data_IF_179941570967
#
_entry.id   IF_179941570967
#
_cell.length_a   1.000
_cell.length_b   1.000
_cell.length_c   1.000
_cell.angle_alpha   90.00
_cell.angle_beta   90.00
_cell.angle_gamma   90.00
#
_symmetry.space_group_name_H-M   'P 1'
#
loop_
_entity.id
_entity.type
_entity.pdbx_description
1 polymer ?
#
# COMPACT_ATOMS: atom_id res chain seq x y z
N UNK A 1 10.77 37.31 22.33
CA UNK A 1 11.17 36.60 22.32
C UNK A 1 11.41 35.79 21.04
N UNK A 2 12.39 35.05 20.80
CA UNK A 2 12.30 34.30 19.81
C UNK A 2 11.49 33.20 19.58
N UNK A 3 10.76 33.40 18.32
CA UNK A 3 9.93 31.68 17.94
C UNK A 3 10.41 30.88 17.62
N UNK A 4 10.19 29.77 18.61
CA UNK A 4 10.65 28.48 18.05
C UNK A 4 9.50 27.51 17.45
N UNK A 5 9.98 26.66 16.17
CA UNK A 5 9.31 25.65 15.84
C UNK A 5 8.59 24.95 16.77
N UNK A 6 7.16 24.62 16.67
CA UNK A 6 6.71 23.36 16.95
C UNK A 6 6.07 21.94 16.44
N UNK A 7 6.58 20.66 16.21
CA UNK A 7 6.18 20.13 15.45
C UNK A 7 4.91 19.87 14.78
N UNK A 8 3.44 20.09 15.75
CA UNK A 8 2.69 19.89 15.84
C UNK A 8 1.87 21.18 15.17
N UNK A 9 2.66 22.17 14.79
CA UNK A 9 2.28 23.14 13.84
C UNK A 9 2.63 23.63 12.79
N UNK A 10 3.91 22.53 12.33
CA UNK A 10 4.30 22.17 10.89
C UNK A 10 3.64 21.38 10.04
N UNK A 11 3.54 21.81 8.89
CA UNK A 11 2.70 20.77 7.77
C UNK A 11 3.67 19.89 6.98
N UNK A 12 3.16 18.87 6.42
CA UNK A 12 4.18 18.45 5.34
C UNK A 12 2.79 18.17 3.96
N UNK A 13 3.50 18.59 3.41
CA UNK A 13 2.72 18.98 1.93
C UNK A 13 3.13 18.39 0.72
N UNK A 14 2.64 17.97 -0.10
CA UNK A 14 3.35 16.87 -1.03
C UNK A 14 2.36 16.96 -2.37
N UNK A 15 3.40 17.61 -3.50
CA UNK A 15 1.99 17.12 -5.08
C UNK A 15 3.64 16.34 -5.99
N UNK A 16 2.15 15.65 -7.35
CA UNK A 16 3.42 14.93 -8.27
C UNK A 16 3.30 16.29 -8.85
N UNK A 17 4.75 16.03 -9.39
CA UNK A 17 5.38 16.83 -10.37
C UNK A 17 4.73 16.64 -11.92
N UNK A 18 4.61 17.40 -12.87
CA UNK A 18 4.68 17.31 -14.44
C UNK A 18 5.59 16.51 -15.25
N UNK A 19 7.47 16.83 -14.31
CA UNK A 19 7.97 16.44 -14.87
C UNK A 19 9.03 16.26 -14.31
N UNK A 20 10.11 15.70 -13.80
CA UNK A 20 11.15 15.03 -13.50
C UNK A 20 12.53 16.89 -13.61
N UNK A 21 12.65 17.34 -12.73
CA UNK A 21 13.48 18.77 -12.48
C UNK A 21 12.86 20.05 -12.24
N UNK A 22 11.20 20.09 -12.41
CA UNK A 22 10.21 21.03 -12.51
C UNK A 22 9.57 20.90 -11.10
N UNK A 23 9.40 21.74 -10.19
CA UNK A 23 8.27 21.61 -8.59
C UNK A 23 6.82 21.77 -9.44
N UNK A 24 6.61 20.89 -8.34
CA UNK A 24 4.96 20.80 -8.40
C UNK A 24 4.16 21.92 -8.79
N UNK A 25 2.60 21.92 -9.29
CA UNK A 25 2.39 23.10 -9.68
C UNK A 25 1.70 23.50 -8.09
N UNK A 26 2.24 25.56 -8.15
CA UNK A 26 1.80 25.58 -6.75
C UNK A 26 0.61 25.37 -6.30
N UNK A 27 -0.98 24.95 -6.55
CA UNK A 27 -1.83 25.03 -6.10
C UNK A 27 -2.64 22.98 -6.14
N UNK A 28 -1.26 22.66 -6.02
CA UNK A 28 -1.39 21.34 -6.17
C UNK A 28 -1.07 20.30 -5.03
N UNK A 29 -0.70 21.71 -4.08
CA UNK A 29 -0.44 20.85 -2.74
C UNK A 29 -1.22 19.93 -1.79
N UNK A 30 -1.29 18.84 -1.09
CA UNK A 30 -2.10 18.04 -0.65
C UNK A 30 -1.09 18.20 0.95
N UNK A 31 -1.77 18.19 1.92
CA UNK A 31 -1.31 17.94 3.43
C UNK A 31 -1.17 16.13 3.79
N UNK A 32 0.20 15.84 4.47
CA UNK A 32 0.06 14.50 4.04
C UNK A 32 -0.36 14.54 6.16
N UNK A 33 -1.02 13.88 6.62
CA UNK A 33 -0.76 13.66 8.28
C UNK A 33 0.08 12.63 8.82
N UNK A 34 1.19 12.85 9.96
CA UNK A 34 2.15 11.87 10.01
C UNK A 34 1.96 11.81 11.64
N UNK A 35 2.56 10.17 11.94
CA UNK A 35 3.54 10.31 13.49
C UNK A 35 4.39 11.35 13.75
N UNK A 36 5.22 11.08 12.70
CA UNK A 36 6.54 11.69 11.98
C UNK A 36 6.84 11.92 11.03
N UNK A 37 7.63 12.62 10.63
CA UNK A 37 8.34 13.00 9.16
C UNK A 37 9.38 13.27 9.13
N UNK A 38 10.62 13.22 8.15
CA UNK A 38 11.70 13.79 8.27
C UNK A 38 12.14 14.04 6.53
N UNK A 39 12.65 15.14 6.43
CA UNK A 39 13.14 15.91 5.50
C UNK A 39 14.24 16.41 5.52
N UNK A 40 15.75 15.75 5.00
CA UNK A 40 16.52 16.30 4.82
C UNK A 40 17.65 16.30 3.73
N UNK A 41 18.66 17.16 3.72
CA UNK A 41 19.75 16.66 2.43
C UNK A 41 20.72 16.49 3.40
N UNK A 42 21.30 15.73 2.56
CA UNK A 42 22.63 14.68 2.75
C UNK A 42 23.69 15.29 1.97
N UNK A 43 24.68 14.84 2.41
CA UNK A 43 26.31 15.06 1.67
C UNK A 43 27.35 14.07 1.64
N UNK A 44 27.67 13.14 0.70
CA UNK A 44 28.75 12.37 1.17
C UNK A 44 29.84 13.14 1.54
N UNK A 45 30.46 12.46 2.53
CA UNK A 45 31.56 13.22 3.38
C UNK A 45 32.77 12.27 3.40
N UNK A 46 33.73 12.95 2.55
CA UNK A 46 35.46 12.84 2.31
C UNK A 46 36.33 13.25 2.89
N UNK A 47 37.33 12.42 3.13
CA UNK A 47 38.98 13.43 4.44
C UNK A 47 39.63 12.57 3.69
N UNK A 48 40.82 13.85 3.86
CA UNK A 48 42.16 13.78 3.53
C UNK A 48 42.56 11.97 4.12
N UNK A 49 43.15 11.24 3.30
CA UNK A 49 43.95 9.86 4.48
C UNK A 49 45.73 9.81 4.05
N UNK A 50 45.93 11.32 3.78
CA UNK A 50 47.69 11.58 3.90
C UNK A 50 48.75 11.20 5.31
N UNK A 51 49.23 10.74 5.38
CA UNK A 51 49.85 10.62 7.10
C UNK A 51 50.97 11.86 6.70
N UNK A 52 50.38 12.91 7.07
CA UNK A 52 51.04 14.00 7.95
C UNK A 52 52.05 13.99 8.85
N UNK A 53 53.05 14.87 9.13
CA UNK A 53 54.13 15.02 10.65
C UNK A 53 53.37 15.43 11.39
N UNK A 54 51.98 16.56 11.02
CA UNK A 54 50.93 16.84 11.89
C UNK A 54 50.50 15.70 12.98
N UNK A 55 50.20 14.45 12.08
CA UNK A 55 49.19 13.50 12.83
C UNK A 55 48.01 14.24 12.62
N UNK A 56 47.27 14.60 11.78
CA UNK A 56 46.18 16.12 12.64
C UNK A 56 45.50 15.27 10.56
N UNK A 57 43.69 15.65 10.78
CA UNK A 57 43.34 15.43 9.31
C UNK A 57 43.66 17.10 8.81
N UNK A 58 44.44 16.92 8.19
CA UNK A 58 44.29 18.18 6.45
C UNK A 58 43.22 19.08 6.36
N UNK A 59 42.16 17.81 5.63
CA UNK A 59 41.09 18.25 4.91
C UNK A 59 39.92 17.58 5.05
N UNK A 60 38.52 17.85 4.94
CA UNK A 60 37.44 17.51 4.87
C UNK A 60 36.67 18.24 3.84
N UNK A 61 35.67 17.50 2.78
CA UNK A 61 34.99 17.76 1.55
C UNK A 61 34.11 17.02 1.85
N UNK A 62 32.93 17.81 0.93
CA UNK A 62 31.23 17.76 0.95
C UNK A 62 30.94 17.14 -0.55
N UNK A 63 30.13 16.15 -0.91
CA UNK A 63 30.58 15.48 -2.30
C UNK A 63 29.43 16.13 -2.75
N UNK A 64 28.57 15.41 -3.69
CA UNK A 64 27.00 15.47 -4.22
C UNK A 64 26.37 15.20 -2.83
N UNK A 65 24.84 16.68 -3.22
CA UNK A 65 23.69 16.77 -2.30
C UNK A 65 22.97 15.76 -2.57
N UNK A 66 22.02 14.84 -2.16
CA UNK A 66 20.81 14.56 -2.29
C UNK A 66 19.64 14.51 -1.11
N UNK A 67 18.16 14.31 -1.71
CA UNK A 67 17.65 14.26 -0.16
C UNK A 67 16.85 13.14 0.48
N UNK A 68 16.51 13.10 1.31
CA UNK A 68 16.03 11.59 2.04
C UNK A 68 14.91 12.14 2.71
N UNK A 69 13.36 11.78 2.36
CA UNK A 69 12.10 11.93 2.90
C UNK A 69 11.84 10.76 3.51
N UNK A 70 11.21 10.81 4.72
CA UNK A 70 10.41 9.64 5.64
C UNK A 70 9.14 10.31 5.74
N UNK A 71 7.81 9.69 5.55
CA UNK A 71 6.69 9.68 6.46
C UNK A 71 6.62 8.10 7.22
N UNK A 72 6.07 9.03 8.32
CA UNK A 72 5.48 7.64 9.03
C UNK A 72 3.85 7.91 10.12
N UNK A 73 2.81 6.71 8.83
CA UNK A 73 2.01 7.63 8.90
C UNK A 73 0.84 6.12 9.70
N UNK A 74 -0.05 6.50 9.74
CA UNK A 74 -1.27 5.42 9.90
C UNK A 74 -2.07 5.35 8.40
N UNK A 75 -2.38 3.96 8.62
CA UNK A 75 -3.44 4.22 7.00
C UNK A 75 -4.38 4.09 7.03
N UNK A 76 -5.08 4.57 5.94
CA UNK A 76 -6.06 5.72 5.54
C UNK A 76 -6.72 5.06 4.10
N UNK A 77 -7.69 4.75 3.71
CA UNK A 77 -7.89 5.29 2.24
C UNK A 77 -8.05 6.50 1.94
N UNK A 78 -8.05 6.84 0.40
CA UNK A 78 -7.77 8.25 -0.28
C UNK A 78 -6.24 9.02 0.36
N UNK A 79 -5.92 8.81 1.33
CA UNK A 79 -5.26 9.94 1.97
C UNK A 79 -3.51 9.56 0.97
N UNK A 80 -3.10 8.62 1.30
CA UNK A 80 -1.49 7.67 0.95
C UNK A 80 -2.03 7.24 -0.76
N UNK A 81 -2.93 7.38 -1.77
CA UNK A 81 -3.31 6.74 -2.51
C UNK A 81 -1.82 7.14 -4.04
N UNK A 82 -2.24 8.27 -3.93
CA UNK A 82 -0.84 8.95 -4.79
C UNK A 82 0.79 7.93 -4.86
N UNK A 83 1.13 8.13 -3.55
CA UNK A 83 2.40 7.79 -3.09
C UNK A 83 2.43 5.97 -3.18
N UNK A 84 1.23 5.10 -3.43
CA UNK A 84 1.03 3.73 -3.51
C UNK A 84 1.27 3.40 -4.69
N UNK A 85 0.61 4.38 -5.56
CA UNK A 85 0.14 4.51 -7.27
C UNK A 85 1.85 4.38 -7.29
N UNK A 86 2.82 5.74 -6.95
CA UNK A 86 3.90 5.90 -7.68
C UNK A 86 4.83 4.39 -7.16
N UNK A 87 4.71 4.06 -6.36
CA UNK A 87 5.64 2.42 -5.70
C UNK A 87 4.91 1.56 -6.83
N UNK A 88 3.78 1.12 -6.80
CA UNK A 88 3.20 0.01 -7.98
C UNK A 88 3.48 0.32 -9.75
N UNK A 89 3.78 1.93 -9.61
CA UNK A 89 4.17 2.49 -10.73
C UNK A 89 2.88 2.26 -11.72
N UNK A 90 1.96 2.53 -11.53
CA UNK A 90 0.43 2.82 -11.86
C UNK A 90 -0.34 3.65 -10.96
N UNK A 91 -1.52 4.17 -12.22
CA UNK A 91 -2.05 5.15 -11.24
C UNK A 91 -3.50 4.07 -11.08
N UNK A 92 -4.66 4.42 -9.91
CA UNK A 92 -5.37 3.53 -9.78
C UNK A 92 -6.42 3.59 -10.45
N UNK A 93 -7.16 2.38 -10.94
CA UNK A 93 -8.06 2.66 -11.83
C UNK A 93 -9.41 1.53 -11.22
N UNK A 94 -10.73 1.56 -11.83
CA UNK A 94 -11.36 1.32 -11.45
C UNK A 94 -11.62 -0.54 -11.58
N UNK A 95 -12.66 -1.04 -10.73
CA UNK A 95 -12.19 -2.70 -10.64
C UNK A 95 -13.51 -3.51 -11.73
N UNK A 96 -13.63 -4.43 -11.35
CA UNK A 96 -14.27 -5.17 -11.88
C UNK A 96 -15.68 -4.65 -11.82
N UNK A 97 -16.83 -5.09 -12.97
CA UNK A 97 -17.86 -4.71 -12.81
C UNK A 97 -18.79 -5.56 -13.83
N UNK A 98 -19.96 -6.20 -13.07
CA UNK A 98 -20.72 -7.17 -13.60
C UNK A 98 -21.97 -5.88 -13.52
N UNK A 99 -22.63 -6.02 -14.73
CA UNK A 99 -23.64 -5.20 -14.71
C UNK A 99 -25.27 -6.11 -14.59
N UNK A 100 -26.19 -5.45 -14.27
CA UNK A 100 -27.64 -6.25 -13.45
C UNK A 100 -27.72 -7.22 -14.69
N UNK A 101 -27.95 -8.55 -14.05
CA UNK A 101 -28.00 -9.71 -14.28
C UNK A 101 -29.17 -10.85 -13.87
N UNK A 102 -29.91 -11.27 -14.67
CA UNK A 102 -31.24 -12.97 -13.88
C UNK A 102 -29.88 -13.42 -13.85
N UNK A 103 -29.36 -13.89 -13.86
CA UNK A 103 -28.72 -15.19 -13.96
C UNK A 103 -27.63 -15.52 -12.95
N UNK A 104 -27.33 -14.87 -11.75
CA UNK A 104 -26.59 -14.43 -10.98
C UNK A 104 -27.43 -15.23 -9.47
N UNK A 105 -27.10 -16.30 -8.92
CA UNK A 105 -27.17 -16.35 -7.79
C UNK A 105 -26.49 -16.72 -6.89
N UNK A 106 -27.18 -16.34 -5.27
CA UNK A 106 -26.29 -16.74 -3.99
C UNK A 106 -26.09 -18.14 -4.02
N UNK A 107 -25.66 -18.54 -3.43
CA UNK A 107 -24.49 -19.62 -2.68
C UNK A 107 -24.59 -19.05 -1.37
N UNK A 108 -24.27 -20.77 -0.47
CA UNK A 108 -23.35 -20.56 0.92
C UNK A 108 -21.97 -19.37 0.71
N UNK A 109 -21.28 -20.07 0.10
CA UNK A 109 -19.70 -19.47 -0.18
C UNK A 109 -19.61 -18.18 -0.80
N UNK A 110 -20.71 -18.01 -1.77
CA UNK A 110 -20.55 -16.70 -2.72
C UNK A 110 -21.57 -16.76 -4.10
N UNK A 111 -21.37 -15.94 -5.37
CA UNK A 111 -22.02 -15.95 -5.90
C UNK A 111 -21.93 -17.00 -7.31
N UNK A 112 -22.90 -17.29 -7.59
CA UNK A 112 -22.77 -18.25 -8.88
C UNK A 112 -23.28 -18.09 -10.42
N UNK A 113 -22.97 -17.98 -11.58
CA UNK A 113 -23.98 -17.33 -12.58
C UNK A 113 -24.03 -18.48 -13.99
N UNK A 114 -24.68 -18.55 -14.92
CA UNK A 114 -24.82 -19.66 -15.82
C UNK A 114 -24.11 -19.18 -17.03
N UNK A 115 -23.75 -18.07 -17.09
CA UNK A 115 -23.26 -17.59 -18.76
C UNK A 115 -22.53 -16.43 -17.73
N UNK A 116 -21.19 -15.70 -19.02
CA UNK A 116 -20.06 -14.88 -18.80
C UNK A 116 -18.88 -14.98 -18.41
N UNK A 117 -18.00 -14.43 -17.86
CA UNK A 117 -16.94 -14.37 -17.07
C UNK A 117 -16.73 -13.93 -16.15
N UNK A 118 -16.44 -13.75 -15.52
CA UNK A 118 -16.03 -12.63 -13.53
C UNK A 118 -14.53 -12.38 -13.84
N UNK A 119 -13.91 -13.31 -14.38
CA UNK A 119 -12.43 -12.46 -14.97
C UNK A 119 -12.69 -11.67 -16.39
N UNK A 120 -13.26 -11.82 -17.44
CA UNK A 120 -13.22 -10.74 -18.25
C UNK A 120 -14.15 -9.68 -17.75
N UNK A 121 -14.77 -9.66 -16.65
CA UNK A 121 -15.34 -8.45 -16.83
C UNK A 121 -14.38 -7.68 -15.52
N UNK A 122 -13.13 -8.32 -15.11
CA UNK A 122 -12.21 -7.69 -14.62
C UNK A 122 -11.98 -8.22 -12.56
N UNK A 123 -13.07 -8.91 -12.16
CA UNK A 123 -12.73 -9.10 -11.30
C UNK A 123 -11.55 -10.01 -10.66
N UNK A 124 -11.36 -10.42 -9.47
CA UNK A 124 -9.62 -10.88 -9.10
C UNK A 124 -9.95 -11.13 -7.40
N UNK A 125 -9.45 -12.62 -7.35
CA UNK A 125 -9.18 -12.43 -6.08
C UNK A 125 -8.45 -11.90 -5.32
N UNK A 126 -8.94 -11.67 -3.95
CA UNK A 126 -8.29 -10.49 -2.85
C UNK A 126 -8.96 -9.55 -2.97
N UNK A 127 -10.19 -8.83 -3.99
CA UNK A 127 -10.55 -7.81 -4.13
C UNK A 127 -12.22 -8.01 -3.40
N UNK A 128 -12.12 -6.58 -2.84
CA UNK A 128 -13.83 -6.53 -2.29
C UNK A 128 -14.61 -5.88 -3.15
N UNK A 129 -16.10 -6.80 -3.40
CA UNK A 129 -16.93 -6.17 -4.47
C UNK A 129 -18.54 -5.85 -3.30
N UNK A 130 -19.53 -5.16 -3.55
CA UNK A 130 -20.16 -4.89 -3.37
C UNK A 130 -21.83 -5.62 -4.40
N UNK A 131 -22.56 -6.10 -3.45
CA UNK A 131 -23.83 -6.90 -4.92
C UNK A 131 -24.78 -6.14 -4.58
N UNK A 132 -25.57 -5.87 -5.29
CA UNK A 132 -27.12 -4.93 -5.80
C UNK A 132 -27.98 -6.12 -6.56
N UNK A 133 -29.12 -5.24 -6.07
CA UNK A 133 -30.26 -6.19 -6.47
C UNK A 133 -30.83 -7.55 -6.11
N UNK A 134 -30.56 -7.86 -4.99
CA UNK A 134 -31.13 -9.12 -4.63
C UNK A 134 -32.39 -8.91 -3.86
N UNK A 135 -33.17 -9.60 -4.20
CA UNK A 135 -34.38 -9.75 -3.50
C UNK A 135 -34.82 -10.36 -2.67
N UNK A 136 -35.98 -10.43 -1.51
CA UNK A 136 -36.13 -11.57 -0.68
C UNK A 136 -35.85 -12.89 -1.39
N UNK A 137 -35.57 -14.12 -0.58
CA UNK A 137 -34.73 -13.32 1.01
C UNK A 137 -33.30 -12.92 1.20
N UNK A 138 -32.68 -12.93 -0.05
CA UNK A 138 -31.46 -12.57 0.03
C UNK A 138 -30.90 -10.86 -0.23
N UNK A 139 -32.02 -10.45 -0.12
CA UNK A 139 -32.03 -8.71 -0.02
C UNK A 139 -31.18 -8.04 0.99
N UNK A 140 -30.70 -9.23 2.34
CA UNK A 140 -29.68 -8.67 3.12
C UNK A 140 -28.39 -8.64 2.51
N UNK A 141 -27.87 -9.58 1.44
CA UNK A 141 -26.81 -9.57 1.26
C UNK A 141 -26.38 -8.21 -0.12
N UNK A 142 -27.34 -6.91 0.19
CA UNK A 142 -26.76 -5.86 -0.42
C UNK A 142 -25.70 -5.16 0.03
N UNK A 143 -25.41 -4.18 -0.50
CA UNK A 143 -24.51 -2.63 -0.15
C UNK A 143 -23.80 -3.49 1.38
N UNK A 144 -23.68 -4.80 1.24
CA UNK A 144 -21.89 -4.86 1.79
C UNK A 144 -20.57 -5.26 1.20
N UNK A 145 -19.49 -4.99 2.13
CA UNK A 145 -18.69 -5.56 1.86
C UNK A 145 -18.21 -6.68 1.48
N UNK A 146 -17.87 -7.68 0.53
CA UNK A 146 -17.88 -9.09 0.47
C UNK A 146 -16.11 -8.96 -0.29
N UNK A 147 -15.39 -9.62 0.71
CA UNK A 147 -13.74 -9.45 0.08
C UNK A 147 -14.19 -10.89 -0.28
N UNK A 148 -13.58 -11.40 -1.27
CA UNK A 148 -13.80 -12.23 -2.42
C UNK A 148 -12.19 -13.48 -2.46
N UNK A 149 -12.06 -14.22 -2.25
CA UNK A 149 -11.44 -14.83 -1.92
C UNK A 149 -10.85 -16.44 -3.06
N UNK A 150 -11.97 -16.33 -3.94
CA UNK A 150 -11.73 -17.05 -5.23
C UNK A 150 -12.41 -16.77 -6.59
N UNK A 151 -11.90 -16.53 -7.79
CA UNK A 151 -12.26 -16.18 -8.88
C UNK A 151 -12.43 -17.34 -10.08
N UNK A 152 -13.73 -17.76 -10.52
CA UNK A 152 -13.45 -17.99 -12.19
C UNK A 152 -14.92 -17.62 -12.99
N UNK A 153 -14.67 -18.15 -14.21
CA UNK A 153 -15.77 -17.32 -14.70
C UNK A 153 -17.10 -17.30 -14.60
N UNK A 154 -17.46 -18.34 -14.04
CA UNK A 154 -18.81 -18.69 -13.29
C UNK A 154 -18.82 -18.53 -11.73
N UNK A 155 -18.05 -18.48 -11.10
CA UNK A 155 -18.30 -18.09 -9.55
C UNK A 155 -16.94 -17.41 -8.76
N UNK A 156 -17.61 -16.95 -7.98
CA UNK A 156 -17.27 -15.82 -7.24
C UNK A 156 -17.24 -15.84 -5.64
N UNK A 157 -16.21 -16.48 -4.86
CA UNK A 157 -16.49 -17.12 -3.80
C UNK A 157 -15.90 -15.98 -2.80
N UNK A 158 -16.13 -15.98 -2.02
CA UNK A 158 -15.66 -14.47 -0.47
C UNK A 158 -16.26 -15.26 0.58
N UNK A 159 -16.46 -13.80 1.31
CA UNK A 159 -17.08 -13.63 2.70
C UNK A 159 -17.64 -12.25 3.16
N UNK A 160 -18.41 -12.00 3.88
CA UNK A 160 -18.63 -10.51 4.03
C UNK A 160 -17.68 -10.01 5.02
N UNK A 161 -17.47 -8.86 5.11
CA UNK A 161 -16.30 -7.98 6.06
C UNK A 161 -16.83 -7.86 7.19
N UNK A 162 -18.32 -7.64 7.43
CA UNK A 162 -19.17 -7.59 8.68
C UNK A 162 -19.06 -9.14 9.67
N UNK A 163 -18.82 -10.22 9.61
CA UNK A 163 -19.10 -11.29 9.50
C UNK A 163 -20.35 -12.12 9.62
N UNK A 164 -21.01 -11.49 8.73
CA UNK A 164 -22.47 -12.22 8.38
C UNK A 164 -22.62 -13.02 7.37
N UNK A 165 -23.19 -14.15 7.37
CA UNK A 165 -23.31 -15.29 6.54
C UNK A 165 -24.16 -14.42 5.09
N UNK A 166 -23.65 -15.47 3.97
CA UNK A 166 -24.28 -15.04 2.88
C UNK A 166 -25.98 -15.87 2.73
N UNK A 167 -26.58 -15.39 2.33
CA UNK A 167 -28.36 -15.59 1.61
C UNK A 167 -28.26 -16.99 1.19
N UNK A 168 -28.38 -17.65 0.74
CA UNK A 168 -28.79 -18.24 -0.85
C UNK A 168 -30.13 -18.16 -1.17
N UNK A 169 -29.78 -17.82 -2.26
CA UNK A 169 -30.98 -17.75 -3.24
C UNK A 169 -31.14 -18.33 -4.73
N UNK A 170 -31.61 -19.02 -5.41
CA UNK A 170 -31.87 -19.05 -6.66
C UNK A 170 -31.56 -17.88 -7.89
N UNK A 171 -31.28 -17.84 -8.83
CA UNK A 171 -31.07 -16.96 -9.60
C UNK A 171 -32.27 -16.57 -10.45
N UNK A 172 -32.27 -15.40 -10.48
CA UNK A 172 -33.95 -14.79 -10.84
C UNK A 172 -33.93 -13.20 -10.68
N UNK A 173 -33.41 -12.57 -10.05
CA UNK A 173 -33.15 -11.20 -9.68
C UNK A 173 -32.14 -10.37 -10.52
N UNK A 174 -32.44 -9.23 -10.55
CA UNK A 174 -31.40 -8.41 -11.45
C UNK A 174 -30.51 -7.66 -10.40
N UNK A 175 -29.34 -8.51 -10.43
CA UNK A 175 -28.58 -8.46 -9.64
C UNK A 175 -27.30 -8.64 -10.17
N UNK A 176 -26.80 -6.91 -9.79
CA UNK A 176 -25.64 -6.61 -10.04
C UNK A 176 -24.37 -6.61 -9.19
N UNK A 177 -23.18 -6.19 -9.69
CA UNK A 177 -21.53 -6.50 -8.64
C UNK A 177 -20.93 -5.71 -9.01
N UNK A 178 -19.81 -5.21 -8.10
CA UNK A 178 -19.11 -3.90 -8.45
C UNK A 178 -18.25 -3.92 -7.24
N UNK A 179 -16.74 -3.73 -7.95
CA UNK A 179 -15.95 -3.72 -7.06
C UNK A 179 -15.77 -2.42 -6.47
N UNK A 180 -15.22 -1.86 -4.87
CA UNK A 180 -15.45 -0.74 -4.74
C UNK A 180 -14.14 -0.32 -4.85
N UNK A 181 -14.74 1.01 -5.23
CA UNK A 181 -13.85 2.12 -5.30
C UNK A 181 -12.25 1.71 -6.39
N UNK A 182 -11.09 1.76 -6.52
CA UNK A 182 -10.43 1.68 -7.10
C UNK A 182 -8.84 0.81 -7.45
N UNK A 183 -8.68 0.20 -7.95
CA UNK A 183 -7.11 -0.77 -7.65
C UNK A 183 -6.37 -0.22 -8.64
N UNK A 184 -4.61 -0.60 -8.04
CA UNK A 184 -3.27 -0.49 -8.65
C UNK A 184 -2.77 -1.48 -8.79
N UNK A 185 -1.82 -1.84 -9.25
CA UNK A 185 -0.71 -2.97 -9.02
C UNK A 185 0.21 -2.50 -9.85
N UNK A 186 1.58 -3.40 -10.19
CA UNK A 186 3.12 -3.23 -10.58
C UNK A 186 2.26 -4.16 -12.30
N UNK A 187 2.51 -2.98 -13.36
CA UNK A 187 2.06 -3.61 -14.57
C UNK A 187 3.51 -4.71 -15.28
N UNK A 188 2.89 -4.83 -16.54
CA UNK A 188 3.94 -5.76 -17.34
C UNK A 188 4.34 -4.51 -18.24
N UNK A 189 4.02 -3.43 -18.43
CA UNK A 189 4.58 -3.06 -19.66
C UNK A 189 3.65 -1.77 -19.17
N UNK A 190 4.37 -0.15 -19.55
CA UNK A 190 3.68 1.05 -19.77
C UNK A 190 3.96 1.41 -18.11
N UNK A 191 5.12 1.43 -17.31
CA UNK A 191 5.22 1.77 -15.86
C UNK A 191 5.02 3.07 -15.88
N UNK A 192 4.45 3.74 -14.74
CA UNK A 192 4.69 5.47 -14.53
C UNK A 192 6.28 5.43 -13.70
N UNK A 193 6.83 6.67 -13.94
CA UNK A 193 7.59 7.26 -13.56
C UNK A 193 7.47 8.72 -12.70
N UNK A 194 6.72 8.75 -11.09
CA UNK A 194 5.96 9.53 -10.71
C UNK A 194 6.79 10.59 -9.51
N UNK A 195 7.05 11.79 -9.79
CA UNK A 195 8.31 12.68 -9.26
C UNK A 195 7.30 13.41 -7.77
N UNK A 196 7.87 13.63 -6.72
CA UNK A 196 6.31 14.40 -6.14
C UNK A 196 7.42 15.70 -5.26
N UNK A 197 7.10 16.82 -5.52
CA UNK A 197 8.01 17.99 -4.64
C UNK A 197 7.56 17.65 -3.08
N UNK A 198 8.24 17.92 -2.22
CA UNK A 198 7.16 17.84 -0.60
C UNK A 198 7.83 18.87 0.05
N UNK A 199 7.66 19.63 0.84
CA UNK A 199 7.52 20.66 1.27
C UNK A 199 7.33 20.63 2.99
N UNK A 200 8.43 21.03 3.82
CA UNK A 200 8.32 20.86 5.04
C UNK A 200 7.89 22.49 5.69
N UNK A 201 6.76 22.83 5.88
CA UNK A 201 6.16 24.28 6.53
C UNK A 201 6.32 24.25 7.70
N UNK A 202 6.67 25.38 8.40
CA UNK A 202 6.91 25.59 9.44
C UNK A 202 6.66 27.53 9.58
N UNK A 203 5.01 27.48 9.55
CA UNK A 203 4.57 28.81 9.48
C UNK A 203 4.68 30.16 10.53
N UNK A 204 4.79 29.47 12.00
CA UNK A 204 4.73 30.16 12.77
C UNK A 204 6.68 30.84 12.91
N UNK A 205 7.71 30.41 11.92
CA UNK A 205 8.98 30.93 12.25
C UNK A 205 9.08 31.65 10.95
N UNK A 206 8.39 31.27 9.63
CA UNK A 206 8.35 31.67 8.87
C UNK A 206 9.54 30.94 7.67
N UNK A 207 9.80 29.84 7.97
CA UNK A 207 10.99 28.84 7.56
C UNK A 207 10.43 27.84 6.57
N UNK A 208 10.27 27.76 5.64
CA UNK A 208 9.98 26.90 4.55
C UNK A 208 10.69 26.01 3.77
N UNK A 209 10.91 24.51 3.46
CA UNK A 209 11.88 23.95 2.93
C UNK A 209 11.41 23.13 2.03
N UNK A 210 11.54 23.31 0.85
CA UNK A 210 10.92 22.46 -0.19
C UNK A 210 11.89 22.03 -1.42
N UNK A 211 11.70 20.28 -1.21
CA UNK A 211 12.22 19.33 -1.60
C UNK A 211 11.75 18.48 -3.05
N UNK A 212 12.61 18.38 -3.93
CA UNK A 212 12.24 18.17 -5.35
C UNK A 212 12.87 17.18 -5.88
N UNK A 213 12.05 16.29 -7.00
CA UNK A 213 12.18 15.02 -7.63
C UNK A 213 12.30 14.36 -6.29
N UNK A 214 11.22 14.30 -5.77
CA UNK A 214 11.50 12.83 -4.77
C UNK A 214 10.62 11.90 -5.61
N UNK A 215 11.10 10.79 -5.24
CA UNK A 215 10.56 9.35 -5.65
C UNK A 215 10.34 8.36 -4.36
N UNK A 216 8.97 7.79 -4.37
CA UNK A 216 8.44 6.80 -3.34
C UNK A 216 9.63 5.51 -3.71
N UNK A 217 10.64 5.51 -2.82
CA UNK A 217 11.17 4.50 -2.75
C UNK A 217 10.84 3.03 -2.17
N UNK A 218 10.05 3.09 -0.93
CA UNK A 218 9.67 2.16 -0.08
C UNK A 218 8.22 2.35 0.55
N UNK A 219 7.46 1.62 1.15
CA UNK A 219 6.27 1.19 1.64
C UNK A 219 6.20 -0.03 2.59
N UNK A 220 5.78 0.40 4.05
CA UNK A 220 6.00 -0.69 4.77
C UNK A 220 4.94 -0.63 5.36
N UNK A 221 3.66 -1.63 5.81
CA UNK A 221 2.20 -1.26 5.81
C UNK A 221 2.54 -2.62 7.52
N UNK A 222 1.82 -2.17 8.48
CA UNK A 222 2.03 -3.39 9.49
C UNK A 222 0.63 -3.14 10.84
N UNK A 223 0.12 -4.10 10.53
CA UNK A 223 -0.78 -4.47 11.52
C UNK A 223 -0.90 -5.23 12.66
N UNK A 224 -1.35 -4.56 13.34
CA UNK A 224 -1.11 -5.90 14.66
C UNK A 224 -2.67 -5.95 15.57
N UNK A 225 -3.31 -6.77 16.04
CA UNK A 225 -4.41 -7.29 16.67
C UNK A 225 -5.06 -6.14 17.00
N UNK A 226 -4.51 -5.99 18.06
CA UNK A 226 -5.00 -4.56 19.11
C UNK A 226 -3.82 -3.39 18.76
N UNK A 227 -3.77 -2.56 17.30
CA UNK A 227 -3.53 -1.45 17.18
C UNK A 227 -3.87 -0.73 15.80
N UNK A 228 -3.44 0.73 15.70
CA UNK A 228 -3.77 0.95 14.25
C UNK A 228 -2.72 0.96 13.80
N UNK A 229 -3.24 0.11 12.30
CA UNK A 229 -2.75 -0.16 11.43
C UNK A 229 -1.41 0.75 10.67
N UNK A 230 -0.43 0.92 10.95
CA UNK A 230 0.72 1.54 10.77
C UNK A 230 1.27 2.05 9.01
N UNK A 231 1.22 2.67 8.26
CA UNK A 231 1.60 2.89 6.68
C UNK A 231 3.13 3.94 6.91
N UNK A 232 4.32 3.00 6.35
CA UNK A 232 5.33 4.29 6.47
C UNK A 232 5.84 4.36 4.90
N UNK A 233 6.10 5.32 4.03
CA UNK A 233 6.99 5.64 3.37
C UNK A 233 8.05 6.45 3.36
N UNK A 234 9.12 5.24 2.76
CA UNK A 234 10.62 6.18 2.13
C UNK A 234 10.23 7.20 0.79
N UNK A 235 11.30 8.49 0.92
CA UNK A 235 11.24 8.89 -0.45
C UNK A 235 12.62 9.42 -0.54
N UNK A 236 13.23 9.30 -1.91
CA UNK A 236 14.46 10.07 -2.29
C UNK A 236 14.08 10.96 -3.20
N UNK A 237 15.15 11.87 -3.16
CA UNK A 237 15.34 13.12 -4.56
C UNK A 237 16.57 13.85 -4.18
N UNK A 238 16.83 14.52 -5.40
CA UNK A 238 17.36 15.29 -5.70
C UNK A 238 18.17 16.03 -5.25
N UNK A 239 17.37 17.42 -4.67
CA UNK A 239 17.53 18.64 -3.98
C UNK A 239 16.85 19.94 -3.52
N UNK A 240 16.90 19.81 -2.37
CA UNK A 240 16.05 20.81 -1.79
C UNK A 240 16.99 22.56 -2.27
N UNK A 241 15.50 23.20 -2.47
CA UNK A 241 15.53 24.68 -2.64
C UNK A 241 16.04 25.34 -2.14
N UNK A 242 15.82 26.54 -2.37
CA UNK A 242 16.39 27.40 -1.13
C UNK A 242 15.28 27.77 0.07
N UNK A 243 15.75 28.13 1.21
CA UNK A 243 14.60 28.39 2.57
C UNK A 243 13.57 29.28 2.17
N UNK A 244 12.51 29.44 2.42
CA UNK A 244 11.67 30.64 1.99
C UNK A 244 11.41 31.49 3.02
N UNK A 245 10.64 32.15 3.20
CA UNK A 245 9.67 33.19 4.17
C UNK A 245 8.08 32.77 4.17
N UNK A 246 7.76 32.40 3.04
CA UNK A 246 6.69 32.07 2.23
C UNK A 246 6.29 30.35 1.87
N UNK A 247 5.32 29.81 2.56
CA UNK A 247 5.38 28.70 1.97
C UNK A 247 5.34 28.50 -0.02
N UNK A 248 6.10 27.63 -0.46
CA UNK A 248 5.64 27.07 -1.92
C UNK A 248 4.08 26.94 -2.33
N UNK A 249 3.87 26.01 -1.15
CA UNK A 249 2.12 25.40 -1.45
C UNK A 249 1.30 27.02 -0.33
N UNK A 250 0.86 27.51 -0.73
CA UNK A 250 0.13 28.74 -0.21
C UNK A 250 -1.19 28.31 0.38
N UNK A 251 -1.84 27.47 -0.22
CA UNK A 251 -3.14 26.79 0.02
C UNK A 251 -3.14 25.59 -0.01
N UNK A 252 -2.52 24.49 0.34
CA UNK A 252 -2.58 22.71 0.35
C UNK A 252 -3.90 22.84 1.02
N UNK A 253 -4.58 21.73 -0.35
CA UNK A 253 -5.75 20.54 0.25
C UNK A 253 -5.98 19.88 1.41
N UNK A 254 -6.52 19.67 2.02
CA UNK A 254 -6.80 19.60 3.40
C UNK A 254 -6.68 17.71 2.83
N UNK A 255 -5.89 16.84 3.84
CA UNK A 255 -5.95 15.28 3.97
C UNK A 255 -7.45 14.31 3.18
N UNK A 256 -7.55 13.61 2.20
CA UNK A 256 -8.85 12.90 2.40
C UNK A 256 -9.09 12.71 3.92
N UNK A 257 -10.14 12.92 4.58
CA UNK A 257 -10.67 11.97 5.73
C UNK A 257 -11.62 10.82 5.77
N UNK A 258 -10.53 10.06 6.11
CA UNK A 258 -10.86 8.15 5.98
C UNK A 258 -10.67 7.64 7.33
N UNK A 259 -11.70 6.99 8.10
CA UNK A 259 -11.26 6.10 8.85
C UNK A 259 -9.80 5.58 9.00
N UNK A 260 -9.30 4.97 10.17
CA UNK A 260 -8.21 4.43 10.26
C UNK A 260 -8.48 2.87 10.74
N UNK A 261 -7.29 1.93 10.05
CA UNK A 261 -7.50 0.83 10.22
C UNK A 261 -7.03 0.20 11.22
N UNK A 262 -7.42 -0.95 11.71
CA UNK A 262 -6.96 -1.60 13.20
C UNK A 262 -7.16 -3.00 12.61
N UNK A 263 -6.71 -3.96 13.57
CA UNK A 263 -6.35 -5.60 13.05
C UNK A 263 -7.96 -6.29 13.42
N UNK A 264 -8.25 -5.52 14.13
CA UNK A 264 -9.92 -5.72 15.20
C UNK A 264 -10.86 -6.22 13.57
N UNK A 265 -10.66 -5.29 12.58
CA UNK A 265 -11.59 -5.66 11.41
C UNK A 265 -11.21 -6.01 10.39
N UNK A 266 -9.87 -6.65 10.32
CA UNK A 266 -9.07 -7.05 9.24
C UNK A 266 -9.20 -8.70 8.62
N UNK A 267 -9.29 -8.48 7.65
CA UNK A 267 -9.25 -10.18 7.25
C UNK A 267 -8.01 -10.90 6.66
N UNK A 268 -7.75 -11.82 6.75
CA UNK A 268 -6.50 -12.73 5.80
C UNK A 268 -7.12 -13.91 5.18
N UNK A 269 -6.61 -14.07 3.99
CA UNK A 269 -6.69 -15.33 2.95
C UNK A 269 -5.77 -15.71 2.94
N UNK A 270 -5.31 -17.05 3.50
CA UNK A 270 -4.41 -17.98 3.06
C UNK A 270 -4.59 -18.39 2.10
N UNK A 271 -4.07 -19.31 0.89
CA UNK A 271 -4.54 -20.43 0.01
C UNK A 271 -6.32 -19.95 -0.49
N UNK A 272 -6.79 -18.89 -0.28
CA UNK A 272 -7.95 -18.80 -0.94
C UNK A 272 -8.74 -19.42 0.23
N UNK A 273 -8.57 -19.63 1.80
CA UNK A 273 -9.06 -20.09 2.75
C UNK A 273 -8.73 -18.77 3.64
N UNK A 274 -10.02 -18.28 3.99
CA UNK A 274 -10.34 -17.42 5.33
C UNK A 274 -9.84 -17.80 6.27
N UNK A 275 -8.66 -16.85 6.85
CA UNK A 275 -7.86 -17.64 8.10
C UNK A 275 -8.75 -16.34 9.29
N UNK A 276 -9.04 -16.89 10.23
CA UNK A 276 -9.74 -16.44 11.39
C UNK A 276 -8.73 -16.48 12.49
N UNK A 277 -7.91 -16.50 12.74
CA UNK A 277 -6.93 -17.26 13.65
C UNK A 277 -5.67 -16.24 13.33
N UNK A 278 -5.85 -15.59 12.64
CA UNK A 278 -4.34 -14.15 11.93
C UNK A 278 -4.11 -13.61 13.58
N UNK A 279 -3.07 -12.78 13.90
CA UNK A 279 -2.29 -12.00 15.00
C UNK A 279 -1.41 -11.45 14.49
N UNK A 280 -1.28 -10.67 13.69
CA UNK A 280 -0.69 -9.86 12.56
C UNK A 280 -0.02 -10.05 11.64
N UNK A 281 0.71 -8.98 10.60
CA UNK A 281 0.59 -8.70 9.45
C UNK A 281 1.61 -7.38 8.78
N UNK A 282 2.78 -7.93 8.61
CA UNK A 282 3.30 -6.86 7.70
C UNK A 282 3.84 -6.72 6.35
N UNK A 283 3.60 -6.39 5.62
CA UNK A 283 4.37 -6.40 4.37
C UNK A 283 4.92 -5.10 3.96
N UNK A 284 6.36 -5.14 3.24
CA UNK A 284 6.98 -4.08 2.70
C UNK A 284 7.11 -4.61 1.34
N UNK A 285 7.30 -3.28 0.27
CA UNK A 285 7.51 -3.22 -1.06
C UNK A 285 8.23 -2.24 -1.75
N UNK A 286 9.33 -2.33 -1.79
CA UNK A 286 10.65 -1.91 -2.02
C UNK A 286 10.84 -1.87 -3.64
N UNK A 287 10.46 -0.83 -4.44
CA UNK A 287 10.66 -0.05 -5.38
C UNK A 287 12.38 0.00 -5.84
N UNK A 288 13.28 -0.18 -4.52
CA UNK A 288 14.78 -0.08 -4.93
C UNK A 288 14.91 1.09 -5.43
N UNK A 289 14.97 2.37 -4.83
CA UNK A 289 15.09 3.81 -6.13
C UNK A 289 16.72 3.86 -5.34
N UNK A 290 17.48 4.42 -6.47
CA UNK A 290 19.06 4.66 -5.89
C UNK A 290 18.93 6.20 -6.53
N UNK A 291 20.06 6.99 -5.66
CA UNK A 291 20.26 8.82 -6.52
C UNK A 291 21.78 8.30 -6.44
N UNK A 292 21.96 8.07 -7.52
CA UNK A 292 23.59 8.40 -7.87
C UNK A 292 24.50 10.06 -8.04
N UNK A 293 25.27 9.96 -7.53
CA UNK A 293 26.30 11.28 -7.75
C UNK A 293 26.93 11.29 -8.83
N UNK A 294 27.16 12.15 -9.56
CA UNK A 294 27.70 12.46 -10.87
C UNK A 294 28.88 13.61 -10.40
N UNK A 295 29.90 13.38 -11.21
CA UNK A 295 31.17 14.34 -10.86
C UNK A 295 30.67 15.53 -11.71
N UNK A 296 31.67 16.25 -11.10
CA UNK A 296 31.59 17.88 -11.57
C UNK A 296 29.59 18.69 -11.54
N UNK A 297 28.45 18.14 -10.89
CA UNK A 297 27.64 18.22 -10.28
C UNK A 297 27.57 18.62 -8.30
N UNK A 298 26.93 19.78 -7.85
CA UNK A 298 26.95 19.98 -6.95
C UNK A 298 25.68 18.98 -6.14
N UNK A 299 24.29 19.13 -7.12
CA UNK A 299 23.31 17.93 -6.72
C UNK A 299 23.51 16.45 -7.20
N UNK A 300 22.96 15.11 -6.74
CA UNK A 300 22.58 14.28 -7.60
C UNK A 300 21.76 14.22 -8.76
N UNK A 301 22.62 13.78 -9.91
CA UNK A 301 21.55 14.09 -10.97
C UNK A 301 20.80 12.46 -11.70
N UNK A 302 21.26 11.62 -11.38
CA UNK A 302 20.64 10.58 -11.87
C UNK A 302 20.07 9.77 -10.83
N UNK A 303 18.83 9.65 -10.54
CA UNK A 303 17.75 8.87 -9.91
C UNK A 303 17.83 7.42 -10.95
N UNK A 304 17.92 6.43 -10.35
CA UNK A 304 16.99 4.97 -11.15
C UNK A 304 16.21 4.46 -10.15
N UNK A 305 15.81 3.47 -10.60
CA UNK A 305 14.67 2.28 -9.95
C UNK A 305 14.88 0.94 -10.02
N UNK A 306 14.99 0.28 -9.39
CA UNK A 306 15.23 -1.22 -9.45
C UNK A 306 14.28 -2.23 -9.43
N UNK A 307 14.15 -3.61 -8.95
CA UNK A 307 12.53 -4.25 -9.50
C UNK A 307 11.92 -3.72 -8.05
N UNK A 308 10.67 -4.48 -8.21
CA UNK A 308 9.73 -4.22 -7.13
C UNK A 308 9.53 -5.38 -6.54
N UNK A 309 10.47 -5.06 -5.03
CA UNK A 309 10.35 -6.99 -4.31
C UNK A 309 9.40 -6.09 -3.39
N UNK A 310 8.34 -7.30 -2.97
CA UNK A 310 7.47 -7.54 -2.19
C UNK A 310 8.54 -8.26 -1.10
N UNK A 311 8.40 -8.06 0.02
CA UNK A 311 8.18 -8.94 1.67
C UNK A 311 7.74 -8.77 2.40
N UNK A 312 7.25 -9.58 3.49
CA UNK A 312 6.93 -9.67 5.05
C UNK A 312 6.66 -10.69 6.13
N UNK A 313 5.56 -10.51 6.88
CA UNK A 313 5.64 -11.78 7.83
C UNK A 313 4.01 -11.75 8.04
N UNK A 314 3.49 -13.00 8.18
CA UNK A 314 2.20 -12.85 8.70
C UNK A 314 2.45 -14.25 10.68
N UNK A 315 1.26 -13.43 11.03
CA UNK A 315 1.06 -14.52 12.07
C UNK A 315 0.15 -14.96 13.04
N UNK A 316 0.12 -16.06 12.93
CA UNK A 316 -1.35 -17.28 13.28
C UNK A 316 -0.84 -18.41 14.36
N UNK A 317 -2.03 -18.60 14.63
CA UNK A 317 -2.11 -19.86 15.73
C UNK A 317 -1.92 -20.89 15.13
N UNK A 318 -1.02 -21.91 15.85
CA UNK A 318 -0.43 -23.12 15.30
C UNK A 318 -1.68 -23.97 15.73
N UNK A 319 -2.46 -24.27 14.74
CA UNK A 319 -3.49 -25.18 14.46
C UNK A 319 -3.45 -26.68 13.62
N UNK A 320 -2.01 -26.72 12.76
CA UNK A 320 -1.73 -27.89 12.25
C UNK A 320 -0.32 -27.49 11.49
N UNK A 321 -0.24 -28.38 10.63
CA UNK A 321 1.41 -28.18 10.21
C UNK A 321 1.22 -27.83 8.74
N UNK A 322 0.27 -27.35 8.21
CA UNK A 322 0.10 -26.55 6.88
C UNK A 322 1.32 -25.83 6.64
N UNK A 323 1.52 -24.75 7.13
CA UNK A 323 2.29 -23.34 7.49
C UNK A 323 3.42 -24.07 7.65
N UNK A 324 3.90 -25.27 8.39
CA UNK A 324 5.14 -25.56 7.84
C UNK A 324 5.63 -26.34 6.77
N UNK A 325 4.56 -27.25 6.86
CA UNK A 325 4.91 -27.98 5.06
C UNK A 325 4.86 -27.36 3.68
N UNK A 326 4.21 -25.88 3.86
CA UNK A 326 4.37 -25.18 3.02
C UNK A 326 5.30 -24.58 2.65
N UNK A 327 6.21 -23.96 4.23
CA UNK A 327 7.51 -23.59 4.56
C UNK A 327 8.70 -24.76 3.58
N UNK A 328 8.59 -25.70 4.73
CA UNK A 328 9.71 -27.37 4.05
C UNK A 328 9.80 -27.51 2.71
N UNK A 329 8.45 -27.29 2.05
CA UNK A 329 8.04 -27.62 0.53
C UNK A 329 8.29 -26.54 -0.65
N UNK A 330 8.61 -25.52 -0.14
CA UNK A 330 9.18 -24.09 -0.78
C UNK A 330 7.11 -23.88 -1.47
N UNK A 331 6.44 -24.27 -1.20
CA UNK A 331 4.91 -23.98 -1.70
C UNK A 331 4.61 -23.10 -2.18
N UNK A 332 4.50 -22.25 -2.84
CA UNK A 332 4.29 -21.46 -3.40
C UNK A 332 2.46 -21.10 -3.61
N UNK A 333 1.99 -20.00 -2.61
CA UNK A 333 0.74 -19.62 -2.61
C UNK A 333 0.14 -18.44 -2.25
N UNK A 334 -1.30 -18.04 -2.82
CA UNK A 334 -1.78 -16.68 -3.03
C UNK A 334 -1.82 -16.47 -1.45
N UNK A 335 -1.79 -14.96 -1.13
CA UNK A 335 -1.74 -14.62 0.05
C UNK A 335 -2.36 -12.83 -0.13
N UNK A 336 -3.90 -12.66 0.70
CA UNK A 336 -5.06 -11.38 0.43
C UNK A 336 -5.04 -11.06 1.80
N UNK A 337 -5.46 -9.91 1.90
CA UNK A 337 -5.59 -9.27 3.11
C UNK A 337 -6.74 -7.91 2.70
N UNK A 338 -7.73 -7.86 3.94
CA UNK A 338 -8.16 -6.70 4.04
C UNK A 338 -8.32 -5.79 5.14
N UNK A 339 -8.63 -4.29 5.06
CA UNK A 339 -8.63 -4.29 6.22
C UNK A 339 -9.98 -2.84 6.42
N UNK A 340 -11.33 -3.19 6.92
CA UNK A 340 -12.21 -2.50 6.93
C UNK A 340 -11.93 -1.25 7.94
N UNK A 341 -12.11 0.37 8.01
CA UNK A 341 -12.07 1.18 8.82
C UNK A 341 -13.22 1.21 10.24
N UNK A 342 -13.86 0.44 9.76
CA UNK A 342 -14.87 0.22 10.92
C UNK A 342 -15.94 -1.06 10.99
N UNK A 343 -16.88 -1.45 11.64
CA UNK A 343 -17.66 -2.81 11.75
C UNK A 343 -18.93 -2.25 10.28
N UNK A 344 -19.18 -1.12 10.01
CA UNK A 344 -20.30 -0.73 8.99
C UNK A 344 -20.41 -1.62 8.23
N UNK A 345 -21.37 -2.20 7.29
CA UNK A 345 -21.02 -3.09 5.75
C UNK A 345 -20.78 -2.20 5.01
N UNK A 346 -21.02 -1.09 4.73
CA UNK A 346 -19.86 -0.07 3.58
C UNK A 346 -18.82 0.13 4.24
N UNK A 347 -18.33 0.23 5.61
CA UNK A 347 -16.92 0.96 5.76
C UNK A 347 -15.96 0.90 4.11
N UNK A 348 -15.10 2.05 4.79
CA UNK A 348 -13.93 2.11 4.04
C UNK A 348 -13.20 0.41 4.09
N UNK A 349 -12.66 0.27 2.85
CA UNK A 349 -11.63 -0.95 2.72
C UNK A 349 -10.45 -0.91 2.05
N UNK A 350 -9.34 -0.75 2.54
CA UNK A 350 -7.98 -1.33 1.60
C UNK A 350 -7.41 -2.69 2.20
N UNK A 351 -7.39 -3.14 0.43
CA UNK A 351 -7.16 -4.48 0.27
C UNK A 351 -5.94 -4.60 -0.46
N UNK A 352 -5.14 -5.58 0.15
CA UNK A 352 -3.62 -6.08 -0.57
C UNK A 352 -4.21 -7.41 -1.24
N UNK A 353 -3.70 -7.86 -2.16
CA UNK A 353 -3.44 -9.40 -2.57
C UNK A 353 -1.99 -9.18 -3.35
N UNK A 354 -1.84 -10.56 -3.30
CA UNK A 354 -0.54 -10.94 -3.73
C UNK A 354 -0.85 -12.53 -3.91
N UNK A 355 -0.60 -12.66 -5.60
CA UNK A 355 -1.26 -13.67 -6.22
C UNK A 355 -0.45 -14.90 -6.11
N UNK A 356 0.77 -14.80 -5.62
CA UNK A 356 2.35 -16.21 -5.39
C UNK A 356 3.27 -15.01 -4.23
N UNK A 357 2.97 -15.67 -3.17
CA UNK A 357 4.13 -16.11 -2.64
C UNK A 357 5.04 -17.08 -1.55
N UNK A 358 5.99 -16.71 -1.40
CA UNK A 358 7.04 -18.39 -1.35
C UNK A 358 7.19 -17.90 0.48
N UNK A 359 6.98 -18.82 1.44
CA UNK A 359 7.23 -18.67 2.92
C UNK A 359 8.49 -19.64 3.55
N UNK A 360 9.46 -18.41 3.31
CA UNK A 360 10.99 -18.60 3.58
C UNK A 360 11.60 -18.57 5.43
N UNK A 361 10.38 -18.54 5.85
CA UNK A 361 10.79 -18.96 7.17
C UNK A 361 9.60 -19.37 7.94
N UNK A 362 9.52 -20.23 8.70
CA UNK A 362 8.58 -20.66 9.91
C UNK A 362 8.87 -21.10 11.15
N UNK A 363 8.85 -19.81 11.88
CA UNK A 363 9.34 -20.08 13.69
C UNK A 363 8.16 -20.42 14.89
N UNK A 364 8.08 -21.16 15.54
CA UNK A 364 6.90 -21.32 16.46
C UNK A 364 7.67 -20.93 17.34
N UNK A 365 6.77 -19.82 18.29
CA UNK A 365 6.96 -19.50 19.64
C UNK A 365 6.45 -20.62 20.65
N UNK A 366 7.12 -20.77 21.81
CA UNK A 366 6.74 -22.08 23.01
C UNK A 366 6.90 -21.07 24.33
N UNK A 367 6.57 -19.88 24.33
CA UNK A 367 6.01 -19.36 25.66
C UNK A 367 4.87 -19.72 26.22
N UNK A 368 4.57 -19.17 27.78
CA UNK A 368 3.15 -19.76 28.42
C UNK A 368 2.45 -18.89 27.88
N UNK A 369 2.12 -19.16 26.87
CA UNK A 369 0.67 -18.64 25.71
C UNK A 369 0.12 -19.81 25.01
N UNK A 370 -0.97 -19.59 24.26
CA UNK A 370 -1.05 -20.15 22.82
C UNK A 370 0.42 -20.29 21.81
N UNK A 371 0.52 -21.55 21.13
CA UNK A 371 1.62 -21.56 20.20
C UNK A 371 1.46 -20.34 19.11
N UNK A 372 2.50 -19.74 18.42
CA UNK A 372 1.99 -18.66 17.60
C UNK A 372 2.75 -19.25 16.59
N UNK A 373 2.78 -19.33 15.31
CA UNK A 373 3.91 -19.40 14.17
C UNK A 373 3.87 -18.46 13.44
N UNK A 374 4.74 -17.67 13.45
CA UNK A 374 5.64 -16.40 12.92
C UNK A 374 5.99 -17.10 11.28
N UNK A 375 4.79 -16.62 10.03
CA UNK A 375 5.73 -16.90 8.49
C UNK A 375 6.09 -15.96 8.17
N UNK A 376 7.41 -15.63 7.92
CA UNK A 376 8.06 -14.99 6.76
C UNK A 376 8.33 -15.17 5.43
N UNK A 377 7.65 -14.54 4.39
CA UNK A 377 7.71 -14.93 3.04
C UNK A 377 7.70 -13.60 2.09
N UNK A 378 8.74 -14.02 0.80
CA UNK A 378 8.86 -13.40 -0.21
C UNK A 378 7.96 -13.08 -0.78
N UNK A 379 7.18 -12.27 -1.61
CA UNK A 379 6.35 -11.82 -2.84
C UNK A 379 7.14 -12.12 -4.18
N UNK A 380 6.28 -12.99 -5.03
CA UNK A 380 6.66 -12.90 -6.51
C UNK A 380 5.44 -12.72 -7.33
N UNK A 381 6.61 -12.09 -8.52
CA UNK A 381 5.17 -11.94 -9.72
C UNK A 381 4.50 -13.40 -10.26
N UNK A 382 3.21 -12.71 -9.72
CA UNK A 382 2.66 -14.10 -10.68
C UNK A 382 2.35 -14.07 -11.83
N UNK A 383 2.70 -15.67 -11.93
CA UNK A 383 3.07 -16.31 -13.29
C UNK A 383 2.20 -16.83 -14.16
N UNK A 384 1.14 -17.82 -13.24
CA UNK A 384 -0.30 -18.65 -13.49
C UNK A 384 -0.60 -17.98 -14.95
N UNK A 385 -1.58 -19.12 -15.07
CA UNK A 385 -2.38 -19.10 -16.43
C UNK A 385 -3.70 -18.05 -15.94
N UNK A 386 -4.41 -18.30 -14.84
CA UNK A 386 -5.42 -18.26 -14.15
C UNK A 386 -5.52 -16.83 -14.07
N UNK A 387 -6.53 -16.16 -14.52
CA UNK A 387 -6.74 -14.69 -14.30
C UNK A 387 -7.28 -14.38 -13.16
N UNK A 388 -7.50 -15.01 -11.89
CA UNK A 388 -8.20 -15.09 -11.19
C UNK A 388 -7.33 -13.49 -10.23
N UNK A 389 -5.71 -14.14 -10.33
CA UNK A 389 -4.70 -12.91 -9.76
C UNK A 389 -3.86 -12.07 -10.67
N UNK A 390 -4.09 -11.13 -10.76
CA UNK A 390 -3.10 -10.02 -11.42
C UNK A 390 -1.73 -10.19 -11.51
N UNK A 391 -0.92 -9.90 -12.68
CA UNK A 391 0.31 -10.56 -13.08
C UNK A 391 1.22 -9.80 -12.47
N UNK A 392 1.00 -9.41 -11.12
CA UNK A 392 1.96 -8.28 -10.51
C UNK A 392 2.41 -8.83 -9.29
N UNK A 393 3.34 -8.35 -8.57
CA UNK A 393 3.87 -9.05 -7.20
C UNK A 393 2.58 -8.29 -6.27
N UNK A 394 2.25 -7.43 -6.02
CA UNK A 394 1.25 -6.59 -5.38
C UNK A 394 0.38 -5.89 -6.04
N UNK A 395 -1.01 -5.98 -5.43
CA UNK A 395 -2.13 -5.04 -5.69
C UNK A 395 -2.33 -4.95 -4.71
N UNK A 396 -3.47 -3.24 -4.97
CA UNK A 396 -3.60 -2.58 -3.52
C UNK A 396 -4.75 -1.83 -4.17
N UNK A 397 -6.34 -2.18 -3.62
CA UNK A 397 -7.55 -1.78 -3.60
C UNK A 397 -7.85 -0.69 -2.68
N UNK A 398 -8.31 0.06 -2.94
CA UNK A 398 -8.57 1.83 -2.33
C UNK A 398 -10.08 1.25 -2.15
N UNK A 399 -11.20 1.48 -1.59
CA UNK A 399 -12.74 2.03 -1.50
C UNK A 399 -12.90 3.24 -1.79
N UNK A 400 -12.19 4.44 -1.37
CA UNK A 400 -12.50 5.68 -1.38
C UNK A 400 -12.27 6.10 -2.55
N UNK A 401 -11.47 5.83 -3.38
CA UNK A 401 -11.08 6.24 -4.80
C UNK A 401 -11.95 6.18 -5.95
#
# INVERSE_FOLDING_TARGET
>A
MASTANGIDSLIVISKQSAEGSKAAAGGGQIYPRVTATFDTEADKYASAEIDASQQQGDTRLGNFRTTGAIKAEAACGTYAPLMAALLRRDFTAGGVAAAQTTIAAAATGLTRSAGSWLAEGFRAGSVVRITGMTAPAAANNAKNFFVTSVTATNLNGQFMDGSAMIVKAAGDSVGVAAVGKRSFTPLTGHTTDWFTAEVQDPKIGVHRSFVDQLVSKMDIAVQPNGITSLDFTLMGKAEGPTTAVPYFPTPLAAPGSGKFSGATAMLSVNGIPSQICTGMSVSLDGQVKVDPVIGSKYATAASRGKVMGSGQFTVLLQDATYLDYFKSETEIPLAYAMASGTAPTADVLALAMGRIKITSAKIDDGEKNKIVTCAFDVLRYKGTDAQHEATTLSIQDSAL
#
